data_IF_609204685951
#
_entry.id   IF_609204685951
#
_cell.length_a   1.000
_cell.length_b   1.000
_cell.length_c   1.000
_cell.angle_alpha   90.00
_cell.angle_beta   90.00
_cell.angle_gamma   90.00
#
_symmetry.space_group_name_H-M   'P 1'
#
loop_
_entity.id
_entity.type
_entity.pdbx_description
1 polymer ?
#
# COMPACT_ATOMS: atom_id res chain seq x y z
N UNK A 1 13.15 -11.15 -1.64
CA UNK A 1 11.77 -12.18 -1.68
C UNK A 1 13.19 -13.60 -2.70
N UNK A 2 14.07 -12.78 -3.35
CA UNK A 2 15.16 -14.22 -3.93
C UNK A 2 15.57 -14.81 -2.07
N UNK A 3 15.92 -13.77 -1.29
CA UNK A 3 17.02 -14.10 -0.30
C UNK A 3 15.78 -15.37 0.25
N UNK A 4 14.70 -14.97 0.44
CA UNK A 4 13.80 -16.31 0.69
C UNK A 4 14.03 -17.75 0.19
N UNK A 5 14.11 -17.48 -0.84
CA UNK A 5 14.60 -19.00 -1.74
C UNK A 5 15.84 -19.66 -1.66
N UNK A 6 16.94 -18.58 -0.72
CA UNK A 6 17.71 -19.45 -0.99
C UNK A 6 17.91 -19.19 0.77
N UNK A 7 17.15 -19.80 1.43
CA UNK A 7 17.03 -20.67 2.77
C UNK A 7 17.10 -18.98 3.82
N UNK A 8 16.93 -17.74 3.63
CA UNK A 8 17.15 -16.38 4.50
C UNK A 8 16.05 -16.71 4.99
N UNK A 9 16.21 -16.31 6.51
CA UNK A 9 14.47 -16.12 7.17
C UNK A 9 13.89 -15.31 7.40
N UNK A 10 12.40 -15.83 6.54
CA UNK A 10 11.49 -14.89 5.80
C UNK A 10 11.29 -13.52 6.79
N UNK A 11 11.43 -13.20 7.71
CA UNK A 11 11.33 -11.82 8.58
C UNK A 11 12.39 -10.52 8.24
N UNK A 12 13.80 -11.33 7.46
CA UNK A 12 14.67 -10.35 7.11
C UNK A 12 14.52 -10.22 5.74
N UNK A 13 14.51 -11.15 4.99
CA UNK A 13 13.79 -10.81 3.71
C UNK A 13 12.66 -9.71 3.44
N UNK A 14 11.88 -10.24 4.18
CA UNK A 14 10.92 -9.28 4.51
C UNK A 14 10.89 -7.69 4.60
N UNK A 15 11.88 -7.41 5.77
CA UNK A 15 12.62 -6.22 6.47
C UNK A 15 13.10 -5.54 5.16
N UNK A 16 13.55 -6.27 4.26
CA UNK A 16 14.20 -6.07 3.28
C UNK A 16 13.56 -5.08 2.20
N UNK A 17 12.23 -6.20 1.69
CA UNK A 17 11.32 -5.84 1.09
C UNK A 17 10.41 -4.29 1.29
N UNK A 18 10.33 -4.04 2.74
CA UNK A 18 9.72 -2.93 3.50
C UNK A 18 10.35 -1.74 3.53
N UNK A 19 12.25 -2.00 3.14
CA UNK A 19 13.18 -0.70 3.05
C UNK A 19 12.74 -0.32 2.00
N UNK A 20 12.92 -1.43 0.45
CA UNK A 20 12.49 -1.42 -1.02
C UNK A 20 11.44 -0.47 -1.03
N UNK A 21 10.08 -0.88 -0.31
CA UNK A 21 9.19 -0.21 -0.70
C UNK A 21 9.46 1.01 0.47
N UNK A 22 9.30 1.83 1.44
CA UNK A 22 9.54 3.09 1.84
C UNK A 22 10.63 4.03 0.91
N UNK A 23 11.80 3.38 0.56
CA UNK A 23 12.37 4.06 -0.29
C UNK A 23 11.90 4.59 -1.70
N UNK A 24 10.98 3.69 -2.37
CA UNK A 24 10.22 3.66 -3.46
C UNK A 24 9.31 4.46 -3.33
N UNK A 25 8.52 4.82 -2.04
CA UNK A 25 7.41 5.50 -2.06
C UNK A 25 7.23 7.31 -2.37
N UNK A 26 8.21 7.50 -1.72
CA UNK A 26 8.26 9.26 -2.04
C UNK A 26 8.49 9.50 -3.62
N UNK A 27 9.28 8.18 -4.04
CA UNK A 27 9.59 8.87 -5.16
C UNK A 27 8.16 8.48 -6.30
N UNK A 28 7.53 7.42 -5.92
CA UNK A 28 6.52 7.14 -6.70
C UNK A 28 5.34 8.75 -6.47
N UNK A 29 5.14 9.35 -5.30
CA UNK A 29 4.12 10.37 -4.94
C UNK A 29 4.67 11.53 -5.47
N UNK A 30 6.34 11.86 -5.17
CA UNK A 30 7.17 13.03 -5.66
C UNK A 30 6.63 13.26 -7.26
N UNK A 31 7.30 11.93 -8.24
CA UNK A 31 7.28 12.22 -9.88
C UNK A 31 5.83 12.90 -10.21
N UNK A 32 4.67 12.97 -9.26
CA UNK A 32 3.36 13.12 -10.16
C UNK A 32 3.77 14.55 -10.17
N UNK A 33 4.13 15.48 -9.24
CA UNK A 33 4.32 16.86 -9.34
C UNK A 33 5.33 17.32 -10.23
N UNK A 34 5.75 16.49 -11.04
CA UNK A 34 7.31 17.06 -12.13
C UNK A 34 6.14 16.80 -13.42
N UNK A 35 5.49 15.50 -12.98
CA UNK A 35 5.26 15.34 -14.80
C UNK A 35 3.79 16.02 -14.57
N UNK A 36 2.51 16.39 -14.03
CA UNK A 36 1.28 16.76 -14.28
C UNK A 36 1.54 18.42 -13.47
N UNK A 37 0.76 18.76 -13.69
CA UNK A 37 0.14 19.93 -13.43
C UNK A 37 -0.94 20.14 -12.37
N UNK A 38 -0.67 21.18 -11.54
CA UNK A 38 -1.82 21.03 -9.84
C UNK A 38 -2.89 20.77 -9.94
N UNK A 39 -3.96 21.47 -11.36
CA UNK A 39 -4.85 20.65 -11.69
C UNK A 39 -5.64 19.38 -11.50
N UNK A 40 -4.42 18.32 -12.27
CA UNK A 40 -4.50 16.99 -12.18
C UNK A 40 -4.22 16.33 -11.00
N UNK A 41 -3.31 16.82 -10.29
CA UNK A 41 -3.14 16.15 -9.06
C UNK A 41 -3.86 15.42 -8.26
N UNK A 42 -4.74 16.29 -8.14
CA UNK A 42 -6.12 15.31 -7.60
C UNK A 42 -6.78 13.93 -7.83
N UNK A 43 -6.51 14.08 -9.41
CA UNK A 43 -7.40 12.55 -9.96
C UNK A 43 -6.21 11.73 -10.33
N UNK A 44 -4.52 12.49 -10.33
CA UNK A 44 -3.70 10.98 -10.36
C UNK A 44 -3.53 10.54 -9.31
N UNK A 45 -3.66 11.19 -8.20
CA UNK A 45 -3.84 10.69 -6.81
C UNK A 45 -4.64 9.41 -6.75
N UNK A 46 -6.10 10.07 -6.70
CA UNK A 46 -6.97 9.32 -6.81
C UNK A 46 -6.90 7.85 -7.63
N UNK A 47 -6.37 8.04 -9.10
CA UNK A 47 -6.05 6.96 -9.44
C UNK A 47 -5.16 5.98 -9.22
N UNK A 48 -3.73 6.31 -8.60
CA UNK A 48 -2.80 5.77 -8.01
C UNK A 48 -3.36 4.83 -6.59
N UNK A 49 -4.32 6.00 -6.06
CA UNK A 49 -4.63 4.96 -4.55
C UNK A 49 -5.62 4.22 -5.26
N UNK A 50 -6.87 4.11 -6.09
CA UNK A 50 -7.39 3.43 -6.86
C UNK A 50 -6.82 1.96 -7.13
N UNK A 51 -5.93 2.06 -7.65
CA UNK A 51 -5.08 1.33 -8.75
C UNK A 51 -4.54 0.61 -7.03
N UNK A 52 -3.79 1.25 -6.39
CA UNK A 52 -3.21 0.28 -4.88
C UNK A 52 -3.79 -0.58 -4.25
N UNK A 53 -5.07 0.06 -4.04
CA UNK A 53 -6.20 -0.75 -3.46
C UNK A 53 -6.37 -1.67 -4.40
N UNK A 54 -6.84 -1.72 -5.63
CA UNK A 54 -7.47 -3.04 -6.05
C UNK A 54 -6.33 -4.12 -6.20
N UNK A 55 -4.59 -3.85 -6.21
CA UNK A 55 -3.45 -4.44 -6.45
C UNK A 55 -3.49 -5.62 -5.07
N UNK A 56 -3.85 -4.59 -4.33
CA UNK A 56 -3.72 -5.44 -2.57
C UNK A 56 -5.20 -6.39 -2.87
N UNK A 57 -6.27 -6.05 -3.09
CA UNK A 57 -7.31 -7.02 -3.45
C UNK A 57 -6.71 -7.94 -4.33
N UNK A 58 -6.35 -7.90 -5.18
CA UNK A 58 -6.08 -8.89 -6.19
C UNK A 58 -4.87 -9.66 -5.88
N UNK A 59 -3.62 -9.15 -4.73
CA UNK A 59 -2.61 -9.75 -4.27
C UNK A 59 -2.92 -10.93 -3.53
N UNK A 60 -4.24 -10.22 -2.77
CA UNK A 60 -4.61 -10.98 -1.20
C UNK A 60 -5.25 -12.28 -1.94
N UNK A 61 -5.93 -12.24 -2.98
CA UNK A 61 -6.89 -12.99 -3.84
C UNK A 61 -5.94 -14.39 -4.50
N UNK A 62 -5.37 -13.30 -5.45
CA UNK A 62 -4.50 -14.43 -6.22
C UNK A 62 -3.30 -15.06 -5.06
N UNK A 63 -2.32 -14.36 -4.34
CA UNK A 63 -1.50 -15.29 -3.32
C UNK A 63 -2.15 -16.05 -2.86
N UNK A 64 -3.44 -16.18 -2.54
CA UNK A 64 -4.03 -17.22 -1.66
C UNK A 64 -4.23 -18.34 -2.32
N UNK A 65 -4.73 -18.28 -3.73
CA UNK A 65 -5.18 -19.15 -5.13
C UNK A 65 -3.47 -19.99 -5.45
N UNK A 66 -2.27 -18.77 -5.50
CA UNK A 66 -1.06 -19.63 -6.16
C UNK A 66 -0.39 -20.46 -4.67
N UNK A 67 -1.00 -20.82 -3.53
CA UNK A 67 -0.66 -21.33 -2.23
C UNK A 67 -1.34 -22.79 -2.54
N UNK A 68 -3.05 -22.49 -2.90
CA UNK A 68 -3.78 -23.48 -3.03
C UNK A 68 -3.75 -24.34 -3.43
N UNK A 69 -4.55 -25.38 -3.26
CA UNK A 69 -4.61 -26.95 -3.67
C UNK A 69 -4.58 -27.19 -5.55
N UNK A 70 -5.61 -26.17 -5.89
CA UNK A 70 -5.38 -26.11 -7.34
C UNK A 70 -4.33 -25.61 -8.33
N UNK A 71 -3.50 -24.60 -7.71
CA UNK A 71 -2.68 -23.36 -8.49
C UNK A 71 -0.87 -23.97 -7.75
N UNK A 72 -1.13 -24.52 -6.73
CA UNK A 72 0.08 -24.62 -6.41
C UNK A 72 1.05 -26.24 -7.05
N UNK A 73 0.00 -27.05 -7.21
CA UNK A 73 0.63 -28.98 -7.43
C UNK A 73 0.88 -28.37 -9.56
N UNK A 74 0.17 -27.45 -9.90
CA UNK A 74 0.23 -27.19 -11.44
C UNK A 74 1.86 -26.21 -11.40
N UNK A 75 1.72 -25.33 -10.44
CA UNK A 75 3.35 -24.48 -10.22
C UNK A 75 4.44 -25.52 -10.17
N UNK A 76 4.17 -26.49 -9.22
CA UNK A 76 5.14 -27.65 -8.97
C UNK A 76 5.43 -28.25 -9.68
N UNK A 77 4.44 -28.49 -11.04
CA UNK A 77 4.74 -29.69 -12.02
C UNK A 77 5.39 -28.81 -12.99
N UNK A 78 5.57 -27.95 -13.16
CA UNK A 78 6.22 -27.34 -14.25
C UNK A 78 7.83 -27.18 -13.85
N UNK A 79 8.58 -28.32 -14.15
CA UNK A 79 9.86 -28.64 -14.35
C UNK A 79 10.82 -27.99 -15.88
N UNK A 80 11.46 -27.20 -15.61
CA UNK A 80 12.27 -26.58 -16.49
C UNK A 80 13.31 -27.82 -16.43
N UNK A 81 13.43 -28.23 -17.89
CA UNK A 81 13.97 -29.92 -18.59
C UNK A 81 15.31 -29.93 -18.31
N UNK A 82 16.27 -28.70 -18.18
CA UNK A 82 17.59 -27.79 -18.02
C UNK A 82 18.14 -27.65 -16.68
N UNK A 83 17.23 -27.45 -15.55
CA UNK A 83 17.17 -26.72 -14.42
C UNK A 83 16.54 -27.27 -13.15
N UNK A 84 17.60 -27.69 -12.56
CA UNK A 84 17.01 -28.04 -11.08
C UNK A 84 16.78 -27.11 -10.31
N UNK A 85 15.43 -26.47 -10.04
CA UNK A 85 15.11 -25.44 -8.96
C UNK A 85 15.07 -25.79 -7.78
N UNK A 86 14.89 -24.71 -6.69
CA UNK A 86 14.90 -24.95 -5.29
C UNK A 86 14.13 -24.81 -5.04
N UNK A 87 12.50 -25.16 -6.01
CA UNK A 87 11.25 -24.85 -5.84
C UNK A 87 10.39 -25.83 -5.26
N UNK A 88 11.03 -26.62 -4.12
CA UNK A 88 9.75 -27.93 -3.68
C UNK A 88 8.60 -27.96 -2.93
N UNK A 89 8.76 -26.34 -2.68
CA UNK A 89 7.15 -26.58 -1.90
C UNK A 89 6.35 -24.85 -2.37
N UNK A 90 4.60 -25.18 -2.28
CA UNK A 90 4.03 -24.48 -2.71
C UNK A 90 4.24 -22.84 -2.41
N UNK A 91 4.52 -22.40 -1.36
CA UNK A 91 5.23 -21.08 -0.89
C UNK A 91 6.51 -20.81 -1.81
N UNK A 92 7.49 -21.83 -2.09
CA UNK A 92 8.60 -21.35 -2.92
C UNK A 92 7.97 -20.82 -4.36
N UNK A 93 7.08 -21.48 -4.79
CA UNK A 93 6.27 -21.27 -6.47
C UNK A 93 5.91 -20.00 -6.43
N UNK A 94 5.10 -19.08 -5.08
CA UNK A 94 4.33 -18.71 -5.20
C UNK A 94 5.48 -16.96 -5.26
N UNK A 95 6.16 -17.50 -4.15
CA UNK A 95 7.52 -16.47 -4.05
C UNK A 95 8.15 -15.91 -5.70
N UNK A 96 8.69 -17.82 -5.98
CA UNK A 96 8.91 -17.22 -7.43
C UNK A 96 8.49 -16.26 -8.66
N UNK A 97 6.88 -16.93 -8.38
CA UNK A 97 6.02 -15.74 -9.29
C UNK A 97 5.74 -14.22 -9.11
N UNK A 98 5.72 -13.68 -7.62
CA UNK A 98 6.16 -12.50 -7.05
C UNK A 98 7.60 -12.05 -7.47
N UNK A 99 8.14 -12.67 -7.63
CA UNK A 99 9.58 -12.47 -8.45
C UNK A 99 9.44 -12.05 -9.25
N UNK A 100 8.92 -12.70 -10.11
CA UNK A 100 8.59 -12.43 -11.97
C UNK A 100 7.62 -11.55 -11.86
N UNK A 101 6.86 -10.57 -10.96
CA UNK A 101 5.86 -9.66 -11.67
C UNK A 101 6.62 -8.83 -10.66
N UNK A 102 7.32 -8.45 -10.19
CA UNK A 102 8.43 -7.35 -9.52
C UNK A 102 9.30 -7.07 -10.39
N UNK A 103 9.90 -8.25 -11.06
CA UNK A 103 10.88 -7.58 -12.26
C UNK A 103 10.29 -7.43 -13.42
N UNK A 104 8.96 -7.72 -14.24
CA UNK A 104 8.10 -6.90 -14.83
C UNK A 104 7.53 -5.59 -14.43
N UNK A 105 7.36 -5.41 -13.14
CA UNK A 105 6.83 -3.79 -12.32
C UNK A 105 8.61 -2.79 -12.75
N UNK A 106 9.55 -3.21 -12.07
CA UNK A 106 11.05 -3.17 -12.65
C UNK A 106 11.27 -2.52 -13.73
N UNK A 107 11.07 -3.07 -15.13
CA UNK A 107 10.98 -3.17 -16.46
C UNK A 107 10.28 -1.75 -16.69
N UNK A 108 9.19 -2.12 -16.31
CA UNK A 108 7.64 -0.59 -16.55
C UNK A 108 8.44 0.68 -15.52
N UNK A 109 8.97 0.59 -14.72
CA UNK A 109 10.19 1.78 -14.79
C UNK A 109 10.55 2.39 -14.95
N UNK A 110 11.46 1.14 -16.05
CA UNK A 110 12.63 1.88 -16.75
C UNK A 110 11.88 2.83 -17.86
N UNK A 111 10.57 2.42 -18.23
CA UNK A 111 9.99 3.43 -18.80
C UNK A 111 9.44 4.68 -18.54
N UNK A 112 9.91 4.86 -17.57
CA UNK A 112 9.18 6.35 -16.81
C UNK A 112 10.16 7.58 -17.62
N UNK A 113 9.36 8.76 -18.06
CA UNK A 113 10.43 9.42 -19.09
C UNK A 113 10.88 10.52 -17.86
N UNK A 114 12.34 10.96 -18.55
CA UNK A 114 12.79 11.46 -17.49
C UNK A 114 12.37 12.98 -17.80
N UNK A 115 12.25 13.80 -15.96
CA UNK A 115 11.10 14.46 -15.64
C UNK A 115 11.77 16.23 -16.15
N UNK A 116 13.42 16.10 -17.12
CA UNK A 116 14.01 17.06 -16.93
C UNK A 116 14.58 18.12 -15.63
N UNK A 117 13.35 17.73 -14.40
CA UNK A 117 14.01 18.47 -13.28
C UNK A 117 15.81 18.09 -12.90
N UNK A 118 16.34 19.07 -12.65
CA UNK A 118 17.73 18.66 -12.22
C UNK A 118 17.77 18.27 -11.03
N UNK A 119 18.14 17.00 -10.87
CA UNK A 119 18.47 15.85 -9.74
C UNK A 119 19.37 16.42 -8.55
N UNK A 120 19.45 16.50 -7.55
CA UNK A 120 20.90 16.47 -6.85
C UNK A 120 21.73 15.29 -7.17
N UNK A 121 22.64 14.98 -7.22
CA UNK A 121 23.80 14.10 -7.34
C UNK A 121 23.19 13.31 -5.63
N UNK A 122 23.15 12.03 -5.66
CA UNK A 122 23.00 11.23 -4.44
C UNK A 122 24.63 10.96 -3.89
N UNK A 123 25.79 11.27 -4.58
CA UNK A 123 27.12 11.20 -4.01
C UNK A 123 27.79 12.40 -4.89
N UNK A 124 27.36 13.26 -3.56
CA UNK A 124 28.23 14.46 -3.49
C UNK A 124 30.09 14.57 -3.65
N UNK A 125 30.24 13.08 -3.19
CA UNK A 125 31.63 13.21 -3.08
C UNK A 125 31.96 11.78 -3.84
N UNK A 126 32.52 11.18 -4.77
CA UNK A 126 32.65 10.00 -5.88
C UNK A 126 33.69 8.99 -5.22
N UNK A 127 34.90 9.71 -3.82
CA UNK A 127 35.68 9.43 -3.52
C UNK A 127 34.99 8.77 -1.48
N UNK A 128 34.08 8.88 -1.18
CA UNK A 128 33.35 8.02 -0.44
C UNK A 128 32.47 6.99 -0.59
N UNK A 129 32.19 6.30 0.08
CA UNK A 129 31.88 4.80 0.04
C UNK A 129 30.31 5.02 0.49
N UNK A 130 29.50 4.31 -0.63
CA UNK A 130 27.87 4.76 -0.71
C UNK A 130 27.14 4.65 0.63
N UNK A 131 27.74 4.31 1.56
CA UNK A 131 27.51 3.90 2.78
C UNK A 131 27.04 5.44 3.62
N UNK A 132 28.35 5.91 3.17
CA UNK A 132 28.95 7.12 4.12
C UNK A 132 28.00 8.57 3.15
N UNK A 133 27.94 8.24 2.13
CA UNK A 133 26.80 9.52 1.55
C UNK A 133 25.14 8.94 1.71
N UNK A 134 24.89 7.75 2.11
CA UNK A 134 23.43 7.29 2.65
C UNK A 134 23.38 7.84 3.75
N UNK A 135 23.99 7.89 4.80
CA UNK A 135 24.35 8.39 5.90
C UNK A 135 24.83 9.85 6.06
N UNK A 136 25.17 10.41 5.31
CA UNK A 136 25.23 12.52 4.73
C UNK A 136 23.57 12.90 4.15
N UNK A 137 22.71 11.91 4.23
CA UNK A 137 21.77 12.56 3.86
C UNK A 137 20.43 12.74 5.41
N UNK A 138 21.07 12.08 6.30
CA UNK A 138 20.58 11.43 7.42
C UNK A 138 20.22 13.15 7.99
N UNK A 139 21.12 14.22 8.22
CA UNK A 139 20.73 15.23 8.70
C UNK A 139 20.48 16.38 7.78
N UNK A 140 20.51 16.23 6.55
CA UNK A 140 19.38 16.78 5.46
C UNK A 140 17.73 16.37 5.37
N UNK A 141 17.58 15.07 6.11
CA UNK A 141 16.20 14.53 6.29
C UNK A 141 15.90 15.28 7.37
N UNK A 142 16.39 15.23 9.01
CA UNK A 142 16.13 15.56 9.34
C UNK A 142 16.24 17.32 9.77
N UNK A 143 16.88 17.69 9.18
CA UNK A 143 16.18 19.56 9.04
C UNK A 143 15.00 19.79 8.21
N UNK A 144 15.06 18.82 6.82
CA UNK A 144 13.55 19.12 6.91
C UNK A 144 12.17 18.50 7.07
N UNK A 145 12.50 17.51 8.05
CA UNK A 145 11.22 16.90 8.77
C UNK A 145 11.20 17.93 9.85
N UNK A 146 12.29 18.71 10.68
CA UNK A 146 11.98 19.69 11.66
C UNK A 146 11.44 21.00 11.22
N UNK A 147 11.58 21.70 10.29
CA UNK A 147 10.97 22.39 9.48
C UNK A 147 9.50 22.32 8.78
N UNK A 148 9.36 21.06 8.51
CA UNK A 148 8.20 20.51 8.57
C UNK A 148 7.04 20.93 9.63
N UNK A 149 7.42 20.46 10.69
CA UNK A 149 6.92 20.33 12.48
C UNK A 149 7.05 21.86 12.43
N UNK A 150 7.84 22.85 12.26
CA UNK A 150 7.72 24.16 13.17
C UNK A 150 7.08 24.86 11.59
N UNK A 151 6.53 24.15 10.45
CA UNK A 151 5.18 25.24 9.66
C UNK A 151 4.13 24.52 9.88
N UNK A 152 3.47 25.71 10.24
CA UNK A 152 1.70 25.28 10.54
C UNK A 152 0.86 24.59 9.64
N UNK A 153 1.22 25.02 8.51
CA UNK A 153 0.67 23.78 7.77
C UNK A 153 1.16 22.37 7.03
N UNK A 154 2.47 22.21 7.23
CA UNK A 154 3.56 21.16 7.30
C UNK A 154 2.82 20.09 8.47
N UNK A 155 2.47 20.72 10.17
CA UNK A 155 2.32 20.06 11.27
C UNK A 155 0.89 19.52 10.71
N UNK A 156 -0.27 20.55 10.26
CA UNK A 156 -1.60 20.24 10.18
C UNK A 156 -1.36 18.92 9.03
N UNK A 157 -1.25 18.90 8.22
CA UNK A 157 -0.53 17.95 7.08
C UNK A 157 0.03 16.50 7.54
N UNK A 158 1.28 16.46 7.79
CA UNK A 158 1.92 15.30 8.56
C UNK A 158 0.75 14.94 9.73
N UNK A 159 0.40 15.79 10.76
CA UNK A 159 -0.82 15.15 11.54
C UNK A 159 -1.94 14.41 10.89
N UNK A 160 -2.68 14.86 9.72
CA UNK A 160 -3.92 14.32 9.26
C UNK A 160 -3.09 13.12 8.65
N UNK A 161 -2.60 13.36 7.50
CA UNK A 161 -2.07 11.58 7.05
C UNK A 161 -1.58 11.03 7.59
N UNK A 162 -0.49 11.05 9.13
CA UNK A 162 -0.09 10.14 9.87
C UNK A 162 -1.65 9.54 10.82
N UNK A 163 -2.52 10.12 11.45
CA UNK A 163 -3.61 10.11 12.05
C UNK A 163 -4.54 9.01 11.22
N UNK A 164 -4.52 9.54 9.99
CA UNK A 164 -5.74 9.07 8.77
C UNK A 164 -4.96 7.79 8.33
N UNK A 165 -3.60 7.66 7.98
CA UNK A 165 -2.84 6.42 7.89
C UNK A 165 -3.05 5.27 9.20
N UNK A 166 -2.56 5.53 10.22
CA UNK A 166 -3.01 4.91 11.55
C UNK A 166 -4.08 4.40 11.64
N UNK A 167 -5.35 5.09 11.91
CA UNK A 167 -6.56 4.93 11.51
C UNK A 167 -6.94 3.87 10.82
N UNK A 168 -6.40 3.61 9.58
CA UNK A 168 -7.04 3.00 8.08
C UNK A 168 -5.91 1.50 8.25
N UNK A 169 -5.06 1.77 8.93
CA UNK A 169 -4.07 0.34 9.29
C UNK A 169 -4.59 -0.76 10.32
N UNK A 170 -5.64 0.01 11.19
CA UNK A 170 -5.72 -0.15 12.56
C UNK A 170 -7.14 -1.05 11.90
N UNK A 171 -8.10 -0.53 11.22
CA UNK A 171 -9.52 -0.37 10.91
C UNK A 171 -9.68 -2.09 10.28
N UNK A 172 -8.75 -2.55 9.84
CA UNK A 172 -8.31 -4.07 9.14
C UNK A 172 -8.90 -5.02 9.97
N UNK A 173 -8.35 -4.33 11.78
CA UNK A 173 -7.96 -5.32 12.75
C UNK A 173 -9.14 -5.51 13.64
N UNK A 174 -9.93 -3.69 13.60
CA UNK A 174 -11.15 -3.69 14.62
C UNK A 174 -12.23 -4.90 13.58
N UNK A 175 -11.58 -4.79 11.85
CA UNK A 175 -13.35 -5.15 11.47
C UNK A 175 -12.95 -6.91 11.52
N UNK A 176 -11.83 -7.38 11.33
CA UNK A 176 -11.19 -8.78 11.91
C UNK A 176 -12.08 -9.16 13.11
N UNK A 177 -11.40 -8.37 14.63
CA UNK A 177 -12.15 -8.73 15.88
C UNK A 177 -13.25 -8.46 16.08
N UNK A 178 -14.09 -7.41 15.35
CA UNK A 178 -15.25 -7.73 15.68
C UNK A 178 -16.37 -8.81 14.97
N UNK A 179 -15.66 -9.29 13.64
CA UNK A 179 -16.72 -10.22 13.35
C UNK A 179 -16.40 -10.94 13.97
N UNK A 180 -15.29 -11.79 14.21
CA UNK A 180 -15.40 -12.57 15.57
C UNK A 180 -16.09 -12.51 16.75
N UNK A 181 -16.18 -11.44 17.37
CA UNK A 181 -16.71 -11.27 18.61
C UNK A 181 -18.56 -11.39 18.48
N UNK A 182 -18.88 -10.80 16.90
CA UNK A 182 -19.92 -10.13 16.57
C UNK A 182 -20.75 -11.12 15.92
N UNK A 183 -20.08 -11.76 14.96
CA UNK A 183 -20.60 -12.63 14.40
C UNK A 183 -19.64 -13.73 13.99
N UNK A 184 -19.49 -14.23 14.79
CA UNK A 184 -18.36 -15.49 15.25
C UNK A 184 -17.85 -16.40 14.37
N UNK A 185 -17.57 -15.50 12.95
CA UNK A 185 -16.56 -16.03 12.13
C UNK A 185 -15.31 -16.26 12.44
N UNK A 186 -14.75 -17.11 11.44
CA UNK A 186 -13.26 -17.64 11.63
C UNK A 186 -12.27 -16.30 10.77
N UNK A 187 -11.18 -16.67 11.12
CA UNK A 187 -10.29 -15.64 10.62
C UNK A 187 -10.50 -15.09 9.12
N UNK A 188 -10.71 -16.33 8.05
CA UNK A 188 -10.92 -16.49 6.64
C UNK A 188 -12.32 -15.91 6.40
N UNK A 189 -13.25 -16.33 7.19
CA UNK A 189 -14.37 -15.03 7.05
C UNK A 189 -14.86 -14.02 7.27
N UNK A 190 -14.10 -13.61 8.64
CA UNK A 190 -13.65 -11.95 8.75
C UNK A 190 -12.60 -11.52 7.75
N UNK A 191 -12.19 -12.05 7.13
CA UNK A 191 -10.71 -11.51 5.75
C UNK A 191 -11.62 -11.07 4.49
N UNK A 192 -12.86 -11.49 4.55
CA UNK A 192 -13.63 -11.27 3.54
C UNK A 192 -14.59 -9.81 3.45
N UNK A 193 -14.82 -10.08 4.64
CA UNK A 193 -15.17 -8.55 5.20
C UNK A 193 -14.44 -7.46 4.80
N UNK A 194 -13.15 -7.71 5.12
CA UNK A 194 -11.78 -6.28 5.20
C UNK A 194 -12.03 -6.01 3.36
N UNK A 195 -11.96 -7.43 2.69
CA UNK A 195 -12.55 -7.08 1.14
C UNK A 195 -13.45 -6.34 0.85
N UNK A 196 -14.55 -6.35 1.52
CA UNK A 196 -15.98 -5.49 1.25
C UNK A 196 -15.78 -3.83 1.61
N UNK A 197 -14.76 -3.76 2.83
CA UNK A 197 -14.11 -2.22 3.03
C UNK A 197 -13.23 -2.39 2.11
N UNK A 198 -12.39 -2.82 1.43
CA UNK A 198 -11.56 -2.38 0.74
C UNK A 198 -12.18 -1.94 -1.08
N UNK A 199 -13.07 -2.61 -1.04
CA UNK A 199 -13.97 -2.25 -2.48
C UNK A 199 -14.68 -0.79 -2.11
N UNK A 200 -14.83 -0.67 -0.84
CA UNK A 200 -16.05 0.48 -0.84
C UNK A 200 -14.38 1.64 -0.96
N UNK A 201 -13.02 1.61 -0.17
CA UNK A 201 -12.39 2.79 -0.42
C UNK A 201 -11.81 2.19 -2.07
N UNK A 202 -11.85 1.29 -2.79
CA UNK A 202 -11.93 1.76 -4.61
C UNK A 202 -12.57 3.06 -4.76
N UNK A 203 -14.19 2.39 -5.13
CA UNK A 203 -15.22 3.43 -5.31
C UNK A 203 -14.64 4.86 -4.73
N UNK A 204 -14.59 4.82 -3.30
CA UNK A 204 -14.08 6.11 -2.66
C UNK A 204 -13.29 7.27 -3.53
N UNK A 205 -12.06 6.43 -3.49
CA UNK A 205 -10.66 7.05 -4.35
C UNK A 205 -11.19 7.51 -5.75
N UNK A 206 -12.12 6.65 -6.38
CA UNK A 206 -12.68 7.13 -7.87
C UNK A 206 -13.25 8.20 -7.56
N UNK A 207 -14.48 8.35 -6.48
CA UNK A 207 -15.44 9.18 -6.41
C UNK A 207 -14.41 10.57 -5.94
N UNK A 208 -13.57 10.21 -5.64
CA UNK A 208 -12.95 11.74 -5.07
C UNK A 208 -11.91 11.84 -6.19
N UNK A 209 -11.37 10.99 -7.27
CA UNK A 209 -10.75 11.77 -7.81
C UNK A 209 -11.46 12.12 -9.21
N UNK A 210 -12.76 12.05 -9.37
CA UNK A 210 -13.60 12.56 -10.37
C UNK A 210 -14.09 13.55 -10.06
N UNK A 211 -14.15 13.86 -8.64
CA UNK A 211 -15.30 15.43 -8.03
C UNK A 211 -14.77 16.13 -7.04
N UNK A 212 -13.55 15.76 -6.20
CA UNK A 212 -12.65 16.74 -5.35
C UNK A 212 -11.39 17.52 -6.36
N UNK A 213 -11.65 18.70 -5.93
CA UNK A 213 -10.43 19.93 -6.29
C UNK A 213 -9.66 20.05 -5.36
N UNK A 214 -8.29 20.48 -5.75
CA UNK A 214 -7.57 20.70 -4.52
C UNK A 214 -7.81 21.73 -3.51
N UNK A 215 -8.36 22.66 -3.97
CA UNK A 215 -8.83 23.84 -2.54
C UNK A 215 -9.98 23.31 -2.14
N UNK A 216 -10.56 21.87 -2.72
CA UNK A 216 -11.80 21.29 -1.58
C UNK A 216 -11.67 20.73 -0.73
N UNK A 217 -9.96 20.14 -0.89
CA UNK A 217 -10.10 18.86 -0.24
C UNK A 217 -9.46 19.05 1.27
N UNK A 218 -9.18 20.44 2.22
CA UNK A 218 -9.39 20.58 3.40
C UNK A 218 -10.51 20.35 3.57
N UNK A 219 -11.69 20.65 3.06
CA UNK A 219 -13.10 20.86 3.54
C UNK A 219 -13.90 19.44 3.76
N UNK A 220 -13.01 18.57 2.99
CA UNK A 220 -13.60 17.16 3.45
C UNK A 220 -13.19 16.46 5.02
N UNK A 221 -12.04 17.02 5.81
CA UNK A 221 -11.26 16.36 6.59
C UNK A 221 -12.35 15.97 7.55
N UNK A 222 -13.57 16.28 7.93
CA UNK A 222 -14.82 15.75 8.58
C UNK A 222 -15.34 14.42 8.40
N UNK A 223 -15.00 14.31 7.71
CA UNK A 223 -15.49 12.84 7.34
C UNK A 223 -14.69 11.70 7.69
N UNK A 224 -13.94 11.88 8.11
CA UNK A 224 -12.76 11.21 9.80
C UNK A 224 -13.92 11.15 10.65
N UNK A 225 -14.29 12.50 11.22
CA UNK A 225 -15.60 11.57 12.48
C UNK A 225 -16.32 11.08 11.47
N UNK A 226 -17.14 10.71 10.61
CA UNK A 226 -18.50 10.00 10.22
C UNK A 226 -17.74 8.72 9.89
N UNK A 227 -16.49 8.01 9.40
CA UNK A 227 -15.62 7.26 10.25
C UNK A 227 -15.65 6.54 11.39
N UNK A 228 -15.77 7.36 12.31
CA UNK A 228 -15.48 7.28 13.61
C UNK A 228 -16.94 6.65 14.59
N UNK A 229 -17.74 7.26 13.33
CA UNK A 229 -18.97 7.46 14.32
C UNK A 229 -19.42 6.18 13.36
N UNK A 230 -19.56 5.51 12.07
CA UNK A 230 -19.53 4.39 11.34
C UNK A 230 -18.61 3.10 12.45
N UNK A 231 -17.69 3.13 12.87
CA UNK A 231 -17.41 2.29 13.41
C UNK A 231 -17.55 2.12 15.18
N UNK A 232 -18.29 3.20 15.54
CA UNK A 232 -18.81 2.99 16.78
C UNK A 232 -20.41 2.40 16.25
N UNK A 233 -21.19 2.96 15.47
CA UNK A 233 -22.35 1.72 15.08
C UNK A 233 -22.30 0.57 14.76
N UNK A 234 -21.32 0.32 14.23
CA UNK A 234 -20.49 -0.99 13.66
C UNK A 234 -20.71 -2.33 14.98
N UNK A 235 -20.33 -1.58 15.91
CA UNK A 235 -20.44 -2.39 17.78
C UNK A 235 -21.76 -2.82 17.62
N UNK A 236 -22.85 -2.17 17.42
CA UNK A 236 -23.94 -2.51 17.67
C UNK A 236 -25.06 -3.34 17.04
N UNK A 237 -24.14 -3.98 15.55
CA UNK A 237 -24.46 -4.73 14.88
C UNK A 237 -24.06 -5.91 14.98
N UNK A 238 -25.39 -7.18 14.56
CA UNK A 238 -24.65 -8.77 14.60
C UNK A 238 -25.56 -9.30 13.97
N UNK A 239 -25.61 -8.82 12.26
CA UNK A 239 -26.01 -9.23 10.89
C UNK A 239 -24.94 -8.65 10.05
N UNK A 240 -24.76 -9.76 8.99
CA UNK A 240 -23.93 -9.29 8.20
C UNK A 240 -24.13 -8.60 7.27
N UNK A 241 -25.67 -8.84 6.99
CA UNK A 241 -26.57 -8.09 5.82
C UNK A 241 -26.57 -6.85 5.93
N UNK A 242 -26.70 -6.39 7.20
CA UNK A 242 -26.92 -4.94 7.80
C UNK A 242 -25.69 -4.41 8.06
N UNK A 243 -24.35 -5.16 8.42
CA UNK A 243 -23.03 -4.69 8.33
C UNK A 243 -22.39 -4.17 7.07
N UNK A 244 -22.72 -4.78 6.02
CA UNK A 244 -22.00 -4.84 4.94
C UNK A 244 -21.95 -3.92 4.26
N UNK A 245 -23.11 -2.69 4.02
CA UNK A 245 -22.91 -1.33 3.69
C UNK A 245 -22.63 -0.74 4.18
N UNK A 246 -22.52 -0.91 5.93
CA UNK A 246 -22.13 -0.04 6.49
C UNK A 246 -20.29 -0.14 6.80
N UNK A 247 -19.71 -1.27 5.77
CA UNK A 247 -18.40 -1.63 5.58
C UNK A 247 -17.82 -0.70 4.59
N UNK A 248 -18.75 -1.07 3.53
CA UNK A 248 -18.83 -0.15 2.10
C UNK A 248 -18.51 0.92 2.37
N UNK A 249 -19.62 1.72 2.93
CA UNK A 249 -19.53 3.24 3.29
C UNK A 249 -18.36 3.38 4.03
N UNK A 250 -17.68 3.21 5.06
CA UNK A 250 -16.40 2.94 5.62
C UNK A 250 -15.48 2.92 5.07
N UNK A 251 -15.56 2.09 4.07
CA UNK A 251 -14.13 2.00 3.16
C UNK A 251 -14.31 3.19 2.00
N UNK A 252 -15.45 3.22 1.48
CA UNK A 252 -15.74 4.58 0.66
C UNK A 252 -15.50 6.19 1.22
N UNK A 253 -15.98 6.76 2.49
CA UNK A 253 -15.34 7.62 3.31
C UNK A 253 -13.80 7.48 3.14
N UNK A 254 -13.12 6.45 4.08
CA UNK A 254 -11.58 6.28 3.89
C UNK A 254 -10.92 6.45 2.64
N UNK A 255 -11.72 6.33 1.20
CA UNK A 255 -10.89 6.28 -0.01
C UNK A 255 -11.11 7.83 -0.56
N UNK A 256 -12.15 8.43 -0.25
CA UNK A 256 -12.25 9.83 -0.68
C UNK A 256 -11.59 10.90 0.33
#
# INVERSE_FOLDING_TARGET
LLMMLFGVHPLIAYAVVGLGAAAYSPAKYGILTELLPASQLVKANGWIEGLTIASIILGVLLGGQLVGPVIAPWLLGFDLPLFQTPIDTAPEAAISMLVLVYAVAAWFNTRIPLTGVPMRPMRDNPDRSLAHNLLALLPDFWRCNTRLWNDKLGQISLATTTLFWGVSGNLRYIVLAWAAAALGYSVTQASSLVGVVAIGTAVGAVVASMRMKLDQATGVMPLGIGMGLLVILLNFIDNVWVAAPFLVLLGGLGGY
#
